data_IF_465548328594
#
_entry.id   IF_465548328594
#
_cell.length_a   1.000
_cell.length_b   1.000
_cell.length_c   1.000
_cell.angle_alpha   90.00
_cell.angle_beta   90.00
_cell.angle_gamma   90.00
#
_symmetry.space_group_name_H-M   'P 1'
#
loop_
_entity.id
_entity.type
_entity.pdbx_description
1 polymer ?
#
# COMPACT_ATOMS: atom_id res chain seq x y z
N UNK A 1 5.64 -9.50 10.91
CA UNK A 1 5.05 -11.00 10.50
C UNK A 1 6.40 -11.35 9.57
N UNK A 2 7.06 -12.36 8.84
CA UNK A 2 7.78 -12.75 8.05
C UNK A 2 7.21 -13.68 6.71
N UNK A 3 7.06 -13.32 5.37
CA UNK A 3 6.62 -14.01 4.49
C UNK A 3 7.47 -14.44 3.66
N UNK A 4 7.15 -15.43 2.36
CA UNK A 4 7.87 -15.45 1.74
C UNK A 4 7.65 -15.11 0.59
N UNK A 5 8.52 -14.42 -0.78
CA UNK A 5 8.10 -14.02 -1.56
C UNK A 5 7.84 -15.45 -2.63
N UNK A 6 6.19 -15.02 -3.83
CA UNK A 6 6.18 -15.75 -4.45
C UNK A 6 5.21 -15.02 -5.77
N UNK A 7 6.03 -14.09 -6.09
CA UNK A 7 4.77 -13.12 -6.72
C UNK A 7 5.05 -13.76 -8.38
N UNK A 8 5.37 -14.51 -8.44
CA UNK A 8 5.55 -15.15 -9.93
C UNK A 8 4.97 -16.40 -9.94
N UNK A 9 3.55 -16.48 -10.96
CA UNK A 9 2.66 -17.52 -10.80
C UNK A 9 3.52 -19.05 -11.53
N UNK A 10 2.48 -19.62 -11.08
CA UNK A 10 3.36 -21.40 -11.64
C UNK A 10 3.34 -21.65 -12.55
N UNK A 11 3.67 -21.59 -13.73
CA UNK A 11 3.25 -22.29 -15.18
C UNK A 11 2.41 -23.35 -15.41
N UNK A 12 0.93 -22.95 -16.02
CA UNK A 12 0.15 -23.61 -16.22
C UNK A 12 1.12 -25.03 -16.58
N UNK A 13 1.61 -25.16 -17.43
CA UNK A 13 2.02 -26.56 -18.11
C UNK A 13 2.77 -27.11 -16.89
N UNK A 14 3.44 -26.57 -15.24
CA UNK A 14 4.13 -27.64 -14.80
C UNK A 14 2.77 -27.98 -13.65
N UNK A 15 1.42 -27.07 -13.70
CA UNK A 15 0.37 -27.99 -12.96
C UNK A 15 -0.62 -28.49 -13.31
N UNK A 16 -0.72 -28.41 -14.90
CA UNK A 16 -2.05 -28.71 -15.70
C UNK A 16 -1.38 -29.97 -16.51
N UNK A 17 -0.22 -29.73 -17.00
CA UNK A 17 0.45 -30.23 -18.68
C UNK A 17 0.75 -31.67 -18.30
N UNK A 18 1.85 -32.23 -19.34
CA UNK A 18 2.79 -33.15 -19.20
C UNK A 18 3.75 -33.07 -19.29
N UNK A 19 5.01 -34.28 -19.41
CA UNK A 19 6.40 -33.53 -19.63
C UNK A 19 6.63 -32.90 -20.81
N UNK A 20 6.22 -32.68 -21.63
CA UNK A 20 6.53 -32.74 -23.08
C UNK A 20 5.84 -30.84 -23.46
N UNK A 21 4.63 -30.69 -22.55
CA UNK A 21 4.10 -29.31 -22.65
C UNK A 21 5.20 -28.66 -21.21
N UNK A 22 5.57 -29.39 -20.47
CA UNK A 22 6.62 -28.31 -19.65
C UNK A 22 7.98 -27.99 -19.90
N UNK A 23 8.42 -28.96 -21.10
CA UNK A 23 9.55 -28.92 -22.32
C UNK A 23 9.33 -27.80 -23.12
N UNK A 24 8.32 -28.25 -23.70
CA UNK A 24 7.80 -27.22 -24.39
C UNK A 24 7.59 -25.25 -24.20
N UNK A 25 7.23 -25.49 -22.50
CA UNK A 25 7.49 -23.86 -22.15
C UNK A 25 8.57 -23.66 -21.76
N UNK A 26 9.91 -24.61 -21.06
CA UNK A 26 11.17 -24.06 -20.91
C UNK A 26 11.47 -23.46 -22.33
N UNK A 27 11.36 -24.71 -23.51
CA UNK A 27 12.05 -23.98 -24.65
C UNK A 27 12.14 -23.10 -25.51
N UNK A 28 10.31 -23.17 -25.38
CA UNK A 28 9.80 -21.55 -26.04
C UNK A 28 10.25 -20.10 -24.91
N UNK A 29 10.41 -20.33 -23.39
CA UNK A 29 10.66 -19.30 -23.00
C UNK A 29 12.18 -19.15 -22.76
N UNK A 30 13.01 -19.89 -23.48
CA UNK A 30 14.62 -19.96 -23.28
C UNK A 30 15.34 -20.19 -22.16
N UNK A 31 14.46 -20.90 -21.10
CA UNK A 31 14.55 -20.90 -19.68
C UNK A 31 15.86 -22.19 -19.33
N UNK A 32 17.32 -21.69 -18.82
CA UNK A 32 18.44 -22.54 -18.92
C UNK A 32 18.65 -22.66 -17.86
N UNK A 33 20.11 -23.56 -17.01
CA UNK A 33 20.47 -23.64 -15.52
C UNK A 33 19.77 -23.96 -15.10
N UNK A 34 20.04 -23.29 -13.62
CA UNK A 34 19.24 -23.29 -12.47
C UNK A 34 17.50 -23.50 -12.55
N UNK A 35 17.26 -22.62 -13.04
CA UNK A 35 15.76 -22.16 -13.37
C UNK A 35 15.04 -23.59 -13.90
N UNK A 36 15.78 -23.68 -15.51
CA UNK A 36 15.31 -25.20 -15.89
C UNK A 36 15.48 -26.05 -14.62
N UNK A 37 16.47 -26.49 -13.97
CA UNK A 37 16.51 -27.62 -12.69
C UNK A 37 15.23 -27.44 -12.03
N UNK A 38 15.00 -26.09 -11.20
CA UNK A 38 14.24 -25.78 -10.51
C UNK A 38 12.50 -26.26 -11.03
N UNK A 39 12.16 -25.79 -12.14
CA UNK A 39 10.90 -25.99 -13.20
C UNK A 39 11.08 -27.46 -13.36
N UNK A 40 11.61 -28.35 -13.75
CA UNK A 40 12.03 -30.01 -13.84
C UNK A 40 11.57 -30.77 -12.10
N UNK A 41 12.51 -30.31 -11.50
CA UNK A 41 12.15 -30.99 -10.03
C UNK A 41 11.13 -30.76 -9.16
N UNK A 42 11.04 -29.34 -9.34
CA UNK A 42 9.89 -28.87 -7.60
C UNK A 42 8.84 -28.93 -8.06
N UNK A 43 7.88 -29.57 -9.19
CA UNK A 43 6.70 -30.06 -9.47
C UNK A 43 5.60 -28.76 -8.65
N UNK A 44 4.96 -29.21 -7.85
CA UNK A 44 3.72 -28.15 -7.23
C UNK A 44 4.41 -27.29 -6.28
N UNK A 45 5.36 -27.40 -5.85
CA UNK A 45 6.12 -26.34 -4.85
C UNK A 45 7.36 -25.55 -5.48
N UNK A 46 6.76 -25.26 -6.88
CA UNK A 46 7.68 -24.63 -7.84
C UNK A 46 7.88 -22.76 -7.30
N UNK A 47 8.91 -22.65 -6.85
CA UNK A 47 8.72 -20.99 -6.27
C UNK A 47 10.12 -20.54 -7.92
N UNK A 48 9.86 -19.69 -8.57
CA UNK A 48 11.01 -18.70 -9.20
C UNK A 48 11.97 -18.24 -8.68
N UNK A 49 11.56 -17.49 -7.23
CA UNK A 49 12.20 -17.40 -6.14
C UNK A 49 13.13 -18.38 -5.38
N UNK A 50 14.45 -18.55 -5.58
CA UNK A 50 14.97 -19.86 -5.03
C UNK A 50 16.21 -19.45 -3.92
N UNK A 51 16.42 -18.22 -3.67
CA UNK A 51 17.15 -17.49 -2.68
C UNK A 51 16.39 -17.41 -1.31
N UNK A 52 17.06 -18.33 -0.18
CA UNK A 52 16.10 -18.61 0.90
C UNK A 52 15.56 -17.66 1.99
N UNK A 53 16.50 -16.45 1.81
CA UNK A 53 15.86 -15.68 2.44
C UNK A 53 15.17 -14.05 1.99
N UNK A 54 14.63 -14.82 0.61
CA UNK A 54 13.85 -13.53 -0.22
C UNK A 54 12.16 -13.70 0.37
N UNK A 55 12.14 -12.89 1.27
CA UNK A 55 11.38 -12.47 2.34
C UNK A 55 10.81 -10.82 2.57
N UNK A 56 9.50 -11.26 2.56
CA UNK A 56 9.07 -9.50 3.42
C UNK A 56 8.99 -9.60 4.95
N UNK A 57 9.49 -8.71 5.51
CA UNK A 57 9.34 -8.51 7.19
C UNK A 57 8.78 -7.26 7.02
N UNK A 58 7.73 -7.30 7.77
CA UNK A 58 6.95 -6.14 7.98
C UNK A 58 6.54 -6.06 9.67
N UNK A 59 6.33 -5.01 10.75
CA UNK A 59 5.56 -4.96 11.87
C UNK A 59 4.96 -3.52 11.66
N UNK A 60 3.98 -3.61 12.60
CA UNK A 60 3.41 -2.74 12.42
C UNK A 60 2.75 -2.30 13.90
N UNK A 61 3.06 -1.52 14.58
CA UNK A 61 2.39 -0.87 15.93
C UNK A 61 1.29 -0.05 15.95
N UNK A 62 0.24 -0.28 16.52
CA UNK A 62 -1.09 0.71 16.27
C UNK A 62 -1.72 0.88 17.99
N UNK A 63 -1.88 2.27 18.06
CA UNK A 63 -2.17 2.67 19.33
C UNK A 63 -3.13 3.82 18.92
N UNK A 64 -4.31 3.36 19.56
CA UNK A 64 -5.74 4.09 19.53
C UNK A 64 -6.67 4.62 20.94
N UNK A 65 -7.08 5.50 20.64
CA UNK A 65 -7.62 6.34 22.09
C UNK A 65 -9.32 7.18 21.68
N UNK A 66 -9.84 5.95 22.09
CA UNK A 66 -11.33 6.42 21.56
C UNK A 66 -12.14 6.87 22.98
N UNK A 67 -12.90 7.88 22.54
CA UNK A 67 -13.72 8.89 23.53
C UNK A 67 -15.34 8.68 22.79
N UNK A 68 -16.49 8.13 23.85
CA UNK A 68 -17.59 8.67 23.21
C UNK A 68 -17.95 9.49 24.61
N UNK A 69 -19.14 10.49 24.39
CA UNK A 69 -20.03 10.49 25.54
C UNK A 69 -21.54 11.39 24.83
N UNK A 70 -22.35 10.72 25.71
CA UNK A 70 -23.60 11.23 25.35
C UNK A 70 -24.19 12.99 26.07
N UNK A 71 -24.07 13.93 25.50
CA UNK A 71 -24.74 14.98 26.19
C UNK A 71 -26.16 15.26 26.52
N UNK A 72 -26.96 14.65 25.83
CA UNK A 72 -28.06 14.39 26.19
C UNK A 72 -28.73 13.17 25.60
N UNK A 73 -30.35 12.87 25.53
CA UNK A 73 -31.12 12.06 24.82
C UNK A 73 -30.99 12.92 23.39
N UNK A 74 -30.41 11.59 22.23
CA UNK A 74 -30.37 12.08 20.96
C UNK A 74 -28.99 13.08 20.64
N UNK A 75 -28.44 13.55 21.42
CA UNK A 75 -27.28 14.06 20.83
C UNK A 75 -25.86 13.19 21.65
N UNK A 76 -25.14 12.72 20.64
CA UNK A 76 -23.97 11.89 21.20
C UNK A 76 -22.67 12.63 20.38
N UNK A 77 -21.57 12.34 20.59
CA UNK A 77 -20.36 12.54 20.14
C UNK A 77 -19.39 11.35 20.41
N UNK A 78 -18.54 10.78 19.43
CA UNK A 78 -17.42 9.89 18.97
C UNK A 78 -16.50 10.57 18.28
N UNK A 79 -15.19 9.86 19.21
CA UNK A 79 -13.94 10.39 18.92
C UNK A 79 -12.83 9.94 19.01
N UNK A 80 -12.19 9.62 17.98
CA UNK A 80 -10.79 8.95 18.22
C UNK A 80 -9.28 9.75 17.55
N UNK A 81 -8.35 9.09 18.14
CA UNK A 81 -6.98 9.75 18.19
C UNK A 81 -6.33 8.78 17.90
N UNK A 82 -5.55 8.11 16.54
CA UNK A 82 -4.61 6.70 16.24
C UNK A 82 -3.29 7.56 16.17
N UNK A 83 -2.05 6.27 16.40
CA UNK A 83 -1.25 6.48 15.70
C UNK A 83 -0.52 4.99 15.16
N UNK A 84 -0.36 5.54 13.89
CA UNK A 84 0.43 3.74 13.60
C UNK A 84 1.95 4.35 13.31
N UNK A 85 2.59 3.25 13.65
CA UNK A 85 4.07 3.34 13.25
C UNK A 85 4.21 1.65 12.91
N UNK A 86 4.91 2.02 11.51
CA UNK A 86 5.17 0.19 10.80
C UNK A 86 6.76 0.94 10.18
N UNK A 87 7.48 -0.38 9.77
CA UNK A 87 8.27 -0.43 9.62
C UNK A 87 8.55 -1.87 9.22
N UNK A 88 9.55 -2.48 7.92
CA UNK A 88 9.36 -3.57 7.37
C UNK A 88 10.76 -3.08 6.38
N UNK A 89 11.19 -4.52 5.18
CA UNK A 89 12.09 -4.61 4.13
C UNK A 89 11.34 -5.84 3.47
N UNK A 90 11.72 -5.68 2.04
CA UNK A 90 11.90 -6.74 1.17
C UNK A 90 13.37 -7.15 1.20
N UNK A 91 13.63 -8.30 1.63
CA UNK A 91 15.00 -8.92 0.49
C UNK A 91 14.92 -9.60 -0.75
N UNK A 92 15.75 -9.11 -1.47
CA UNK A 92 15.90 -10.08 -2.86
C UNK A 92 17.49 -10.29 -3.43
N UNK A 93 17.12 -11.43 -3.89
CA UNK A 93 18.55 -11.79 -4.11
C UNK A 93 18.44 -11.55 -6.24
N UNK A 94 19.53 -11.12 -6.86
CA UNK A 94 19.48 -10.49 -7.89
C UNK A 94 20.58 -10.74 -8.47
N UNK A 95 20.81 -12.16 -9.48
CA UNK A 95 21.51 -12.49 -9.96
C UNK A 95 21.96 -11.41 -11.42
N UNK A 96 23.43 -10.76 -11.69
CA UNK A 96 23.79 -9.96 -12.85
C UNK A 96 23.21 -9.03 -12.59
N UNK A 97 23.05 -8.34 -11.96
CA UNK A 97 22.31 -6.73 -11.89
C UNK A 97 23.21 -6.22 -12.21
N UNK A 98 22.62 -5.18 -12.85
CA UNK A 98 23.73 -3.55 -13.10
C UNK A 98 23.92 -3.05 -11.70
N UNK A 99 25.81 -3.06 -11.60
CA UNK A 99 25.86 -2.19 -10.67
C UNK A 99 25.34 -0.59 -10.92
N UNK A 100 25.75 0.13 -12.27
CA UNK A 100 24.95 1.20 -12.07
C UNK A 100 23.59 1.25 -11.80
N UNK A 101 22.55 0.40 -11.78
CA UNK A 101 21.04 0.83 -11.25
C UNK A 101 21.51 0.85 -9.56
N UNK A 102 22.49 0.58 -8.88
CA UNK A 102 22.71 1.23 -7.32
C UNK A 102 23.65 2.52 -6.92
N UNK A 103 23.93 2.93 -8.44
CA UNK A 103 24.81 3.90 -7.81
C UNK A 103 26.53 3.71 -7.66
N UNK A 104 26.54 2.06 -7.66
CA UNK A 104 27.51 1.30 -7.70
C UNK A 104 28.38 2.18 -8.73
N UNK A 105 30.10 1.98 -8.47
CA UNK A 105 30.86 2.17 -9.63
C UNK A 105 31.41 0.63 -10.11
N UNK A 106 31.57 0.29 -11.69
CA UNK A 106 32.39 -0.07 -11.87
C UNK A 106 33.43 -0.96 -11.16
N UNK A 107 34.10 -2.02 -11.67
CA UNK A 107 35.01 -3.06 -10.50
C UNK A 107 35.88 -3.53 -11.67
N UNK A 108 37.27 -2.95 -11.29
CA UNK A 108 38.30 -3.67 -11.96
C UNK A 108 39.16 -4.91 -11.83
N UNK A 109 39.31 -6.00 -12.31
CA UNK A 109 39.66 -6.97 -12.57
C UNK A 109 40.51 -7.78 -13.24
N UNK A 110 41.81 -7.74 -13.06
CA UNK A 110 42.99 -8.43 -14.17
C UNK A 110 43.00 -7.34 -15.08
N UNK A 111 42.66 -6.53 -15.29
CA UNK A 111 42.13 -5.34 -16.54
C UNK A 111 41.27 -5.24 -17.35
N UNK A 112 39.97 -6.46 -16.88
CA UNK A 112 38.66 -6.49 -17.20
C UNK A 112 37.56 -5.78 -16.24
N UNK A 113 36.81 -4.20 -17.03
CA UNK A 113 35.76 -4.04 -16.07
C UNK A 113 34.52 -4.78 -16.14
N UNK A 114 34.25 -4.62 -14.54
CA UNK A 114 32.93 -5.50 -14.65
C UNK A 114 31.81 -4.55 -14.37
N UNK A 115 30.89 -4.60 -14.70
CA UNK A 115 29.79 -3.86 -14.58
C UNK A 115 28.52 -4.18 -14.10
N UNK A 116 28.42 -5.76 -13.95
CA UNK A 116 27.37 -6.48 -13.42
C UNK A 116 27.66 -7.42 -11.65
N UNK A 117 26.69 -7.38 -11.18
CA UNK A 117 27.31 -8.40 -10.17
C UNK A 117 25.92 -9.06 -9.30
N UNK A 118 26.27 -10.13 -8.77
CA UNK A 118 25.16 -10.85 -7.73
C UNK A 118 24.81 -10.58 -7.25
N UNK A 119 23.77 -9.31 -6.48
CA UNK A 119 23.32 -8.77 -5.56
C UNK A 119 21.92 -9.26 -4.49
N UNK A 120 22.57 -8.61 -3.34
CA UNK A 120 21.16 -8.81 -2.20
C UNK A 120 21.12 -7.40 -1.83
N UNK A 121 19.51 -6.90 -1.84
CA UNK A 121 19.02 -6.18 -1.80
C UNK A 121 17.97 -6.00 -0.60
N UNK A 122 18.11 -4.80 0.31
CA UNK A 122 16.81 -4.58 0.90
C UNK A 122 16.07 -3.15 0.96
N UNK A 123 14.56 -3.31 0.76
CA UNK A 123 13.96 -2.02 0.07
C UNK A 123 12.88 -2.02 1.54
N UNK A 124 13.20 -0.74 1.91
CA UNK A 124 12.59 -0.45 3.12
C UNK A 124 11.71 0.37 3.56
N UNK A 125 10.51 -0.10 4.01
CA UNK A 125 9.31 1.07 4.70
C UNK A 125 9.73 1.48 5.54
N UNK A 126 9.51 2.80 6.26
CA UNK A 126 9.65 3.35 7.76
C UNK A 126 8.62 4.51 7.93
N UNK A 127 7.16 4.15 8.40
CA UNK A 127 6.30 4.80 8.37
C UNK A 127 5.39 5.37 9.73
N UNK A 128 5.27 6.53 9.73
CA UNK A 128 4.20 6.85 11.13
C UNK A 128 3.50 7.72 10.05
N UNK A 129 1.64 6.95 10.37
CA UNK A 129 0.14 7.41 10.26
C UNK A 129 -0.26 7.78 11.18
N UNK A 130 -0.91 8.87 11.71
CA UNK A 130 -1.50 9.53 12.71
C UNK A 130 -2.60 10.30 12.43
N UNK A 131 -3.95 10.31 13.30
CA UNK A 131 -4.62 11.58 13.09
C UNK A 131 -5.72 11.35 13.99
N UNK A 132 -6.78 12.14 13.70
CA UNK A 132 -7.86 12.01 14.42
C UNK A 132 -9.53 11.71 13.60
N UNK A 133 -10.12 11.54 14.20
CA UNK A 133 -11.69 11.16 13.71
C UNK A 133 -12.59 12.12 14.67
N UNK A 134 -14.05 12.03 13.96
CA UNK A 134 -14.85 12.54 14.90
C UNK A 134 -16.31 12.94 14.31
N UNK A 135 -17.44 12.26 15.29
CA UNK A 135 -18.66 12.79 14.54
C UNK A 135 -19.72 13.28 15.95
N UNK A 136 -20.43 14.06 15.52
CA UNK A 136 -21.08 14.62 16.63
C UNK A 136 -22.53 13.94 15.63
N UNK A 137 -23.36 13.34 16.22
CA UNK A 137 -24.76 12.56 16.04
C UNK A 137 -25.88 13.35 16.84
N UNK A 138 -26.66 13.63 16.01
CA UNK A 138 -28.01 14.55 16.35
C UNK A 138 -29.11 13.60 15.62
N UNK A 139 -29.86 13.44 17.12
CA UNK A 139 -31.28 12.62 16.76
C UNK A 139 -32.05 12.96 17.74
N UNK A 140 -32.58 13.92 17.40
CA UNK A 140 -33.66 14.88 18.75
C UNK A 140 -35.14 13.92 18.26
N UNK A 141 -35.23 13.29 17.33
CA UNK A 141 -36.65 12.56 16.78
C UNK A 141 -36.39 11.39 16.49
N UNK A 142 -37.75 10.49 16.21
CA UNK A 142 -37.82 9.36 14.79
C UNK A 142 -37.71 10.05 13.86
N UNK A 143 -37.51 11.32 13.60
CA UNK A 143 -37.71 12.07 11.96
C UNK A 143 -36.50 12.52 11.39
N UNK A 144 -35.49 13.07 12.53
CA UNK A 144 -34.31 13.47 12.38
C UNK A 144 -33.15 12.59 12.08
N UNK A 145 -32.07 12.44 11.34
CA UNK A 145 -30.74 11.93 12.06
C UNK A 145 -29.81 12.66 11.32
N UNK A 146 -28.88 13.21 12.34
CA UNK A 146 -28.12 14.23 11.63
C UNK A 146 -26.58 13.73 12.05
N UNK A 147 -25.33 14.35 11.12
CA UNK A 147 -24.42 13.81 11.60
C UNK A 147 -23.19 14.72 11.01
N UNK A 148 -22.79 15.55 11.82
CA UNK A 148 -21.25 16.22 11.33
C UNK A 148 -20.52 15.67 12.20
N UNK A 149 -19.56 15.34 10.88
CA UNK A 149 -17.92 14.47 11.27
C UNK A 149 -17.04 15.10 10.53
N UNK A 150 -15.75 14.16 10.37
CA UNK A 150 -14.76 14.53 9.59
C UNK A 150 -13.35 13.65 10.41
N UNK A 151 -12.03 13.58 9.70
CA UNK A 151 -11.33 13.36 10.30
C UNK A 151 -9.99 14.53 9.64
N UNK A 152 -9.14 14.21 10.23
CA UNK A 152 -7.58 15.06 9.90
C UNK A 152 -5.76 13.59 10.41
N UNK A 153 -5.52 13.32 8.72
CA UNK A 153 -4.76 12.04 9.11
C UNK A 153 -3.32 13.02 8.70
N UNK A 154 -2.52 12.38 9.13
CA UNK A 154 -0.98 12.42 8.23
C UNK A 154 -0.09 10.88 8.15
N UNK A 155 0.37 10.90 6.64
CA UNK A 155 1.18 9.70 6.81
C UNK A 155 2.28 10.60 6.62
N UNK A 156 3.57 10.02 7.00
CA UNK A 156 5.00 10.56 6.85
C UNK A 156 5.66 8.94 6.65
N UNK A 157 6.57 8.71 5.23
CA UNK A 157 7.19 7.33 5.28
C UNK A 157 8.65 7.64 4.40
N UNK A 158 9.80 6.98 4.96
CA UNK A 158 10.70 6.91 4.44
C UNK A 158 10.76 5.85 3.85
N UNK A 159 11.26 5.87 2.46
CA UNK A 159 11.41 4.75 1.79
C UNK A 159 12.79 4.63 0.96
N UNK A 160 13.60 3.91 1.24
CA UNK A 160 15.26 3.31 0.91
C UNK A 160 15.45 2.08 0.49
N UNK A 161 16.62 1.72 -0.45
CA UNK A 161 16.71 0.72 -0.60
C UNK A 161 18.79 0.76 0.15
N UNK A 162 18.69 -0.13 0.47
CA UNK A 162 20.33 -0.69 0.98
C UNK A 162 20.88 -2.54 0.01
N UNK A 163 22.03 -1.78 -0.74
CA UNK A 163 23.04 -2.90 -0.74
C UNK A 163 23.47 -3.89 0.36
N UNK A 164 23.13 -4.91 0.87
CA UNK A 164 23.75 -5.10 1.81
C UNK A 164 24.56 -6.96 1.75
N UNK A 165 24.45 -7.08 0.14
CA UNK A 165 25.60 -8.36 0.13
C UNK A 165 26.17 -7.99 -1.95
N UNK A 166 27.01 -7.92 -2.10
CA UNK A 166 27.08 -8.01 -3.88
C UNK A 166 28.19 -8.87 -3.79
N UNK A 167 28.53 -9.69 -4.95
CA UNK A 167 29.86 -10.50 -4.98
C UNK A 167 31.13 -9.64 -5.71
N UNK A 168 30.63 -9.09 -6.30
CA UNK A 168 31.54 -7.49 -6.28
C UNK A 168 31.07 -6.74 -6.15
N UNK A 169 32.32 -5.84 -5.44
CA UNK A 169 32.28 -4.72 -4.71
C UNK A 169 33.47 -3.97 -4.82
N UNK A 170 33.29 -2.42 -4.72
CA UNK A 170 34.60 -1.80 -5.02
C UNK A 170 34.76 -1.04 -3.87
N UNK A 171 34.42 0.56 -3.42
CA UNK A 171 34.46 1.09 -2.50
C UNK A 171 33.34 1.79 -1.95
N UNK A 172 32.19 0.87 -2.29
CA UNK A 172 31.21 1.08 -1.29
C UNK A 172 31.18 0.14 -0.32
N UNK A 173 30.22 1.25 0.72
CA UNK A 173 30.29 0.29 1.86
C UNK A 173 28.83 -0.66 2.67
N UNK A 174 28.73 -1.57 3.25
CA UNK A 174 27.63 -2.30 3.27
C UNK A 174 26.74 -1.82 3.82
N UNK A 175 25.26 -1.63 3.48
CA UNK A 175 24.10 -1.21 3.93
C UNK A 175 23.98 0.19 3.65
N UNK A 176 24.81 0.64 2.13
CA UNK A 176 24.81 1.97 1.46
C UNK A 176 23.63 2.12 1.09
N UNK A 177 22.94 3.53 1.14
CA UNK A 177 21.86 3.27 0.30
C UNK A 177 21.75 3.84 -0.82
N UNK A 178 21.23 3.11 -1.96
CA UNK A 178 21.60 3.52 -3.23
C UNK A 178 19.87 4.17 -3.83
N UNK A 179 19.16 4.74 -3.31
CA UNK A 179 18.07 5.53 -2.92
C UNK A 179 17.46 5.80 -1.57
N UNK A 180 16.96 7.21 -1.40
CA UNK A 180 16.15 7.79 -0.25
C UNK A 180 15.38 8.67 -0.21
N UNK A 181 14.16 8.55 -0.43
CA UNK A 181 12.94 9.56 -0.26
C UNK A 181 12.07 9.60 0.90
N UNK A 182 11.50 10.61 0.91
CA UNK A 182 10.29 10.77 1.57
C UNK A 182 8.93 11.05 1.12
N UNK A 183 8.13 10.46 1.25
CA UNK A 183 6.69 10.99 1.15
C UNK A 183 5.72 11.75 2.18
N UNK A 184 5.05 12.47 2.05
CA UNK A 184 4.08 13.52 2.92
C UNK A 184 2.77 12.81 2.33
N UNK A 185 1.95 12.23 3.31
CA UNK A 185 0.13 12.68 3.02
C UNK A 185 -0.39 13.66 3.81
N UNK A 186 -1.11 14.34 3.96
CA UNK A 186 -2.34 14.85 4.60
C UNK A 186 -3.61 15.15 3.89
N UNK A 187 -4.37 14.54 4.54
CA UNK A 187 -5.82 14.72 4.70
C UNK A 187 -6.62 15.39 5.68
N UNK A 188 -7.40 15.86 5.14
CA UNK A 188 -8.68 16.43 6.10
C UNK A 188 -9.54 16.45 5.57
N UNK A 189 -11.00 16.40 6.07
CA UNK A 189 -12.23 16.32 5.57
C UNK A 189 -13.60 16.65 6.85
N UNK A 190 -13.91 16.72 6.50
CA UNK A 190 -15.32 17.48 7.33
C UNK A 190 -16.28 17.10 6.32
N UNK A 191 -17.62 16.60 6.84
CA UNK A 191 -18.90 15.93 6.61
C UNK A 191 -20.47 16.58 6.95
N UNK A 192 -21.16 17.22 6.41
CA UNK A 192 -22.48 17.24 7.43
C UNK A 192 -23.55 15.91 6.15
N UNK A 193 -24.15 15.00 7.10
CA UNK A 193 -25.16 14.59 6.33
C UNK A 193 -26.68 14.25 7.49
N UNK A 194 -27.73 14.47 7.13
CA UNK A 194 -28.70 15.02 7.70
C UNK A 194 -30.13 13.82 6.54
N UNK A 195 -30.80 12.71 7.23
CA UNK A 195 -31.76 12.06 7.04
C UNK A 195 -33.34 12.67 7.82
N UNK A 196 -34.12 12.94 6.68
CA UNK A 196 -35.77 13.63 7.64
C UNK A 196 -35.96 12.85 6.83
N UNK A 197 -37.42 12.51 8.29
CA UNK A 197 -38.51 11.62 7.48
C UNK A 197 -39.46 12.97 7.34
N UNK A 198 -40.02 12.85 5.76
CA UNK A 198 -41.01 13.92 5.77
C UNK A 198 -42.71 13.39 6.10
N UNK A 199 -42.72 11.80 5.90
CA UNK A 199 -43.83 11.20 6.52
C UNK A 199 -43.17 9.57 6.57
N UNK A 200 -44.24 9.36 7.41
CA UNK A 200 -44.21 7.87 7.87
C UNK A 200 -43.79 6.65 6.52
N UNK A 201 -43.98 7.38 5.23
CA UNK A 201 -43.28 6.39 3.92
C UNK A 201 -41.86 6.51 3.00
N UNK A 202 -41.79 7.97 3.53
CA UNK A 202 -41.18 9.04 2.45
C UNK A 202 -39.67 9.90 3.48
N UNK A 203 -38.89 9.43 2.99
CA UNK A 203 -37.70 10.05 3.39
C UNK A 203 -36.85 10.94 2.58
N UNK A 204 -36.08 12.21 2.80
CA UNK A 204 -34.91 12.86 2.37
C UNK A 204 -33.71 12.41 2.57
N UNK A 205 -32.77 12.29 2.07
CA UNK A 205 -31.76 12.53 2.82
C UNK A 205 -30.36 13.80 1.72
N UNK A 206 -29.26 14.17 2.36
CA UNK A 206 -28.58 14.79 2.26
C UNK A 206 -27.40 14.65 2.99
N UNK A 207 -26.01 14.49 1.98
CA UNK A 207 -24.53 15.01 2.36
C UNK A 207 -24.07 15.57 1.80
N UNK A 208 -22.88 16.37 2.84
CA UNK A 208 -22.22 17.47 1.65
C UNK A 208 -20.39 17.37 2.53
N UNK A 209 -19.19 17.04 1.66
CA UNK A 209 -18.01 17.14 2.14
C UNK A 209 -17.04 17.68 1.53
N UNK A 210 -16.43 18.24 2.51
CA UNK A 210 -15.41 18.69 1.97
C UNK A 210 -14.15 18.49 1.99
N UNK A 211 -13.26 17.82 1.40
CA UNK A 211 -11.88 16.86 1.56
C UNK A 211 -10.92 17.83 0.98
N UNK A 212 -9.65 18.22 1.45
CA UNK A 212 -8.12 18.71 1.01
C UNK A 212 -7.34 17.33 1.18
N UNK A 213 -6.74 17.30 0.09
CA UNK A 213 -5.34 16.39 0.42
C UNK A 213 -4.20 16.49 0.02
N UNK A 214 -3.20 16.89 0.42
CA UNK A 214 -1.42 17.37 0.00
C UNK A 214 -1.11 15.98 0.42
N UNK A 215 0.06 16.24 -1.11
CA UNK A 215 1.38 14.69 -1.15
C UNK A 215 2.27 15.99 -1.45
N UNK A 216 3.26 15.64 -1.01
CA UNK A 216 4.92 15.89 -1.05
C UNK A 216 5.70 14.75 -1.31
N UNK A 217 6.57 14.44 -2.22
CA UNK A 217 7.42 13.24 -2.13
C UNK A 217 8.93 14.56 -2.49
N UNK A 218 9.55 14.10 -1.97
CA UNK A 218 11.25 14.41 -1.45
C UNK A 218 12.22 13.21 -1.48
N UNK A 219 12.96 13.58 -2.77
CA UNK A 219 14.38 13.13 -2.85
C UNK A 219 14.67 12.09 -4.27
N UNK A 220 15.06 10.84 -4.13
CA UNK A 220 15.48 9.88 -5.36
C UNK A 220 14.41 8.39 -5.65
N UNK A 221 13.88 7.92 -5.86
CA UNK A 221 13.50 6.34 -6.31
C UNK A 221 14.38 5.54 -6.53
N UNK A 222 13.72 4.45 -6.74
CA UNK A 222 14.59 3.27 -6.81
C UNK A 222 15.58 3.12 -8.48
N UNK A 223 14.77 3.76 -8.90
CA UNK A 223 15.37 4.48 -10.91
C UNK A 223 16.23 5.59 -10.35
N UNK A 224 17.10 6.10 -9.57
CA UNK A 224 17.62 7.24 -9.03
C UNK A 224 17.37 8.26 -9.60
N UNK A 225 15.80 8.52 -10.23
CA UNK A 225 15.12 9.61 -10.38
C UNK A 225 14.89 10.73 -9.74
N UNK A 226 14.87 11.62 -9.64
CA UNK A 226 14.47 13.18 -8.42
C UNK A 226 13.05 12.81 -8.54
N UNK A 227 12.66 12.60 -8.01
CA UNK A 227 11.02 12.78 -7.85
C UNK A 227 10.20 13.90 -7.25
N UNK A 228 10.97 14.86 -6.58
CA UNK A 228 10.87 16.24 -5.51
C UNK A 228 9.78 16.61 -6.19
N UNK A 229 8.20 16.52 -5.66
CA UNK A 229 6.75 17.14 -6.14
C UNK A 229 5.96 17.14 -4.95
N UNK A 230 5.12 18.07 -5.15
CA UNK A 230 3.96 18.20 -4.83
C UNK A 230 2.45 18.14 -5.02
N UNK A 231 1.74 17.82 -4.86
CA UNK A 231 0.53 18.09 -5.31
C UNK A 231 -0.53 18.62 -4.00
N UNK A 232 -1.52 19.73 -4.81
CA UNK A 232 -2.49 20.24 -3.75
C UNK A 232 -4.53 19.64 -4.25
N UNK A 233 -5.32 18.83 -3.69
CA UNK A 233 -6.70 18.86 -4.32
C UNK A 233 -7.66 18.86 -3.16
N UNK A 234 -8.57 19.73 -3.59
CA UNK A 234 -9.58 20.11 -3.16
C UNK A 234 -10.71 19.51 -3.67
N UNK A 235 -12.01 18.91 -2.84
CA UNK A 235 -13.14 18.41 -3.24
C UNK A 235 -14.03 18.83 -2.35
N UNK A 236 -15.11 18.59 -3.50
CA UNK A 236 -16.73 19.08 -2.62
C UNK A 236 -17.38 18.06 -3.22
N UNK A 237 -17.92 16.69 -2.49
CA UNK A 237 -18.71 15.80 -2.79
C UNK A 237 -20.18 16.03 -2.11
N UNK A 238 -21.30 17.01 -3.08
CA UNK A 238 -22.96 17.06 -2.71
C UNK A 238 -23.29 15.05 -2.72
N UNK A 239 -24.13 14.83 -1.89
CA UNK A 239 -24.60 13.58 -2.37
C UNK A 239 -26.67 14.08 -2.01
N UNK A 240 -27.20 13.88 -2.51
CA UNK A 240 -28.67 13.64 -1.93
C UNK A 240 -29.44 12.77 -2.43
N UNK A 241 -30.52 12.64 -2.19
CA UNK A 241 -31.33 11.05 -2.42
C UNK A 241 -32.64 11.15 -1.87
N UNK A 242 -33.75 10.65 -1.76
CA UNK A 242 -35.38 10.31 -1.63
C UNK A 242 -35.31 8.91 -1.74
N UNK A 243 -36.16 8.20 -0.29
CA UNK A 243 -36.71 6.89 -0.28
C UNK A 243 -38.33 6.79 -0.08
N UNK A 244 -39.08 5.59 -0.94
CA UNK A 244 -40.18 5.57 -0.35
C UNK A 244 -40.68 4.16 -0.02
N UNK A 245 -41.09 4.04 1.12
CA UNK A 245 -42.04 2.68 1.34
C UNK A 245 -43.35 2.33 0.43
N UNK A 246 -42.92 1.29 -0.15
CA UNK A 246 -43.85 1.37 -0.74
C UNK A 246 -45.44 0.43 -0.08
N UNK A 247 -44.38 -0.38 0.74
CA UNK A 247 -44.94 -1.72 2.11
C UNK A 247 -43.68 -2.03 2.61
N UNK A 248 -44.18 -2.83 3.80
CA UNK A 248 -43.24 -3.44 5.03
C UNK A 248 -42.07 -3.52 3.61
N UNK A 249 -41.16 -3.66 3.82
CA UNK A 249 -39.80 -4.40 3.63
C UNK A 249 -39.91 -4.15 1.94
N UNK A 250 -40.40 -3.20 1.40
CA UNK A 250 -40.13 -2.98 0.15
C UNK A 250 -40.22 -1.05 -0.04
N UNK A 251 -39.01 -0.77 -0.81
CA UNK A 251 -38.66 0.85 -0.83
C UNK A 251 -37.90 0.97 -2.01
N UNK A 252 -38.26 2.14 -2.74
CA UNK A 252 -37.58 2.56 -4.01
C UNK A 252 -36.85 3.61 -3.12
N UNK A 253 -35.60 4.12 -4.22
CA UNK A 253 -34.86 5.32 -3.54
C UNK A 253 -34.36 5.90 -5.09
N UNK A 254 -33.78 7.51 -4.78
CA UNK A 254 -33.38 7.49 -6.13
C UNK A 254 -32.48 8.19 -5.05
N UNK A 255 -30.86 8.69 -5.97
CA UNK A 255 -29.91 9.39 -5.10
C UNK A 255 -28.87 9.53 -6.36
N UNK A 256 -28.28 10.84 -6.13
CA UNK A 256 -27.08 11.83 -7.19
C UNK A 256 -26.26 11.91 -5.97
#
# INVERSE_FOLDING_TARGET
EKTYQAWYGTPEALVYGNAQDLQDYIDRNWIEGSDRENLLTSGRTYNYYTYDNETDNYQQDHYQLHLSHDFLPGLSFSGALHYTYGRGYYEQFKADDDLADYGLPNVEIGGETIETSDIIRRRWLDNDFYGATYALQYNPSSRLNATLGGAWNKYKGAHFGEVIWARYASTSSIREKYYDNDAEKTDFNVFAKATYSLTGKLSVFGDLQLRKVQYEFLGFDNDLENITQSADYTFVNPKAGITYELQPEQQLYASY
#
